data_IF_201475488816
#
_entry.id   IF_201475488816
#
_cell.length_a   1.000
_cell.length_b   1.000
_cell.length_c   1.000
_cell.angle_alpha   90.00
_cell.angle_beta   90.00
_cell.angle_gamma   90.00
#
_symmetry.space_group_name_H-M   'P 1'
#
loop_
_entity.id
_entity.type
_entity.pdbx_description
1 polymer ?
#
# COMPACT_ATOMS: atom_id res chain seq x y z
N UNK A 1 -20.81 -5.66 -13.91
CA UNK A 1 -19.67 -4.71 -14.02
C UNK A 1 -18.46 -6.27 -13.53
N UNK A 2 -17.71 -6.33 -14.92
CA UNK A 2 -16.78 -7.34 -14.57
C UNK A 2 -15.53 -7.01 -13.90
N UNK A 3 -14.63 -7.88 -12.88
CA UNK A 3 -13.60 -7.76 -12.16
C UNK A 3 -12.56 -6.81 -12.55
N UNK A 4 -12.19 -7.03 -13.75
CA UNK A 4 -10.96 -6.22 -14.30
C UNK A 4 -11.62 -4.74 -14.20
N UNK A 5 -12.82 -4.71 -14.46
CA UNK A 5 -13.19 -2.74 -14.57
C UNK A 5 -13.36 -2.80 -13.07
N UNK A 6 -13.95 -2.97 -11.81
CA UNK A 6 -13.80 -2.48 -10.44
C UNK A 6 -12.12 -2.61 -10.19
N UNK A 7 -11.37 -3.51 -9.94
CA UNK A 7 -10.18 -3.44 -9.86
C UNK A 7 -9.43 -2.11 -10.82
N UNK A 8 -9.82 -1.96 -12.15
CA UNK A 8 -9.38 -0.89 -12.68
C UNK A 8 -9.39 0.51 -11.98
N UNK A 9 -10.88 0.42 -11.61
CA UNK A 9 -11.57 1.81 -10.95
C UNK A 9 -10.77 2.12 -9.80
N UNK A 10 -10.72 1.21 -8.95
CA UNK A 10 -10.21 1.21 -7.68
C UNK A 10 -8.48 1.69 -7.88
N UNK A 11 -8.04 1.45 -9.05
CA UNK A 11 -6.56 2.03 -9.51
C UNK A 11 -6.55 3.29 -10.14
N UNK A 12 -7.62 3.79 -10.37
CA UNK A 12 -7.32 4.80 -10.48
C UNK A 12 -8.22 5.99 -9.81
N UNK A 13 -8.53 5.66 -8.42
CA UNK A 13 -8.87 6.53 -7.42
C UNK A 13 -7.52 7.39 -7.15
N UNK A 14 -7.93 8.65 -6.70
CA UNK A 14 -6.41 9.24 -6.44
C UNK A 14 -5.68 9.15 -5.10
N UNK A 15 -6.55 8.67 -3.98
CA UNK A 15 -6.20 8.06 -2.76
C UNK A 15 -5.36 6.55 -3.05
N UNK A 16 -6.21 6.05 -3.47
CA UNK A 16 -5.24 4.70 -4.36
C UNK A 16 -4.00 4.69 -4.91
N UNK A 17 -3.79 5.63 -5.80
CA UNK A 17 -2.42 5.72 -6.42
C UNK A 17 -1.72 6.58 -5.20
N UNK A 18 -2.29 7.58 -4.11
CA UNK A 18 -1.30 7.78 -3.41
C UNK A 18 -0.63 6.79 -2.27
N UNK A 19 -1.53 6.39 -1.85
CA UNK A 19 -0.98 4.43 -1.27
C UNK A 19 0.03 3.86 -2.06
N UNK A 20 -0.14 3.53 -2.87
CA UNK A 20 0.89 3.44 -3.86
C UNK A 20 2.28 3.63 -3.78
N UNK A 21 2.31 5.35 -4.12
CA UNK A 21 3.47 6.31 -3.44
C UNK A 21 4.28 6.26 -2.48
N UNK A 22 3.30 6.78 -1.46
CA UNK A 22 3.82 5.94 0.16
C UNK A 22 4.69 4.57 0.08
N UNK A 23 3.78 3.87 -0.50
CA UNK A 23 4.53 2.46 -0.27
C UNK A 23 5.63 2.49 -0.77
N UNK A 24 5.94 3.26 -2.24
CA UNK A 24 7.26 3.15 -2.96
C UNK A 24 8.03 4.21 -2.21
N UNK A 25 7.74 5.28 -1.52
CA UNK A 25 8.79 5.43 -0.61
C UNK A 25 9.20 5.01 0.56
N UNK A 26 8.09 4.23 1.12
CA UNK A 26 8.62 3.28 2.58
C UNK A 26 9.72 2.68 1.79
N UNK A 27 9.68 1.47 0.30
CA UNK A 27 9.98 0.70 0.31
C UNK A 27 11.54 1.42 0.04
N UNK A 28 12.16 2.21 -1.07
CA UNK A 28 13.04 3.30 -0.78
C UNK A 28 14.25 3.22 0.22
N UNK A 29 12.90 4.01 1.60
CA UNK A 29 13.62 4.14 3.23
C UNK A 29 14.20 3.11 3.18
N UNK A 30 13.44 1.57 3.44
CA UNK A 30 13.64 0.20 3.87
C UNK A 30 14.54 -0.27 3.07
N UNK A 31 15.20 0.08 1.94
CA UNK A 31 16.08 -0.21 0.87
C UNK A 31 17.35 0.26 1.11
N UNK A 32 17.57 1.44 2.55
CA UNK A 32 18.72 1.59 3.27
C UNK A 32 19.29 1.00 4.58
N UNK A 33 18.04 0.13 4.61
CA UNK A 33 18.28 -0.79 5.79
C UNK A 33 19.48 -1.63 5.34
N UNK A 34 20.55 -1.75 6.77
CA UNK A 34 21.34 -2.96 6.56
C UNK A 34 20.36 -4.93 6.37
N UNK A 35 20.98 -5.47 6.16
CA UNK A 35 20.94 -7.08 5.94
C UNK A 35 21.20 -7.97 7.33
N UNK A 36 22.28 -7.16 7.86
CA UNK A 36 22.72 -7.47 9.38
C UNK A 36 22.41 -7.09 10.18
N UNK A 37 21.52 -6.24 10.41
CA UNK A 37 20.56 -5.39 11.20
C UNK A 37 19.30 -6.12 11.82
N UNK A 38 19.43 -6.91 12.19
CA UNK A 38 17.79 -7.53 12.32
C UNK A 38 16.91 -6.78 13.28
N UNK A 39 17.56 -5.91 14.38
CA UNK A 39 16.23 -5.32 14.68
C UNK A 39 15.97 -3.92 13.80
N UNK A 40 16.69 -3.66 12.88
CA UNK A 40 15.95 -2.62 11.75
C UNK A 40 15.52 -3.18 10.43
N UNK A 41 16.19 -4.96 10.35
CA UNK A 41 15.35 -5.74 9.46
C UNK A 41 13.72 -5.89 10.15
N UNK A 42 13.49 -6.26 11.33
CA UNK A 42 12.07 -6.36 11.97
C UNK A 42 11.16 -5.44 11.60
N UNK A 43 12.01 -3.68 11.97
CA UNK A 43 11.12 -2.63 11.66
C UNK A 43 10.88 -2.26 10.19
N UNK A 44 11.87 -2.76 9.47
CA UNK A 44 11.35 -2.78 8.09
C UNK A 44 10.59 -3.39 7.21
N UNK A 45 9.99 -4.35 8.23
CA UNK A 45 9.02 -5.44 7.43
C UNK A 45 7.68 -4.69 8.35
N UNK A 46 7.78 -4.14 9.23
CA UNK A 46 6.70 -3.41 9.94
C UNK A 46 5.97 -2.36 9.20
N UNK A 47 7.36 -1.67 8.28
CA UNK A 47 6.61 -0.34 7.71
C UNK A 47 6.58 -0.87 6.21
N UNK A 48 7.12 -1.62 5.87
CA UNK A 48 6.39 -2.27 4.87
C UNK A 48 5.24 -2.74 4.42
N UNK A 49 4.69 -3.96 5.65
CA UNK A 49 3.16 -4.37 6.18
C UNK A 49 2.30 -2.80 6.02
N UNK A 50 2.89 -2.05 6.75
CA UNK A 50 1.71 -1.15 7.27
C UNK A 50 1.48 0.13 5.74
N UNK A 51 2.77 0.30 5.11
CA UNK A 51 2.85 1.03 3.70
C UNK A 51 1.49 0.37 2.61
N UNK A 52 1.72 -0.99 3.00
CA UNK A 52 1.08 -1.66 2.12
C UNK A 52 -0.35 -1.91 2.23
N UNK A 53 -0.89 -1.97 3.14
CA UNK A 53 -1.95 -2.03 3.93
C UNK A 53 -3.46 -0.55 3.26
N UNK A 54 -2.21 0.25 3.06
CA UNK A 54 -3.01 1.70 2.46
C UNK A 54 -4.29 1.08 1.28
N UNK A 55 -3.67 0.51 0.53
CA UNK A 55 -3.90 0.38 -0.52
C UNK A 55 -5.38 -1.18 -0.62
N UNK A 56 -4.87 -1.70 0.24
CA UNK A 56 -6.08 -3.20 0.76
C UNK A 56 -7.31 -2.31 1.26
N UNK A 57 -6.79 -1.53 2.30
CA UNK A 57 -8.03 -0.48 2.43
C UNK A 57 -8.91 0.65 1.90
N UNK A 58 -8.49 0.57 0.96
CA UNK A 58 -8.95 1.77 0.22
C UNK A 58 -9.50 1.05 -0.81
N UNK A 59 -9.27 -0.26 -1.77
CA UNK A 59 -9.76 -1.49 -2.58
C UNK A 59 -10.77 -1.83 -1.94
N UNK A 60 -10.68 -2.35 -0.25
CA UNK A 60 -11.81 -2.28 0.74
C UNK A 60 -12.96 -1.63 0.53
N UNK A 61 -12.70 0.01 1.04
CA UNK A 61 -13.99 0.69 1.12
C UNK A 61 -14.62 0.46 -0.30
N UNK A 62 -14.23 1.11 -1.45
CA UNK A 62 -14.24 1.05 -2.41
C UNK A 62 -15.24 -0.33 -2.88
N UNK A 63 -14.68 -0.99 -2.60
CA UNK A 63 -15.76 -2.41 -3.24
C UNK A 63 -16.65 -2.25 -2.21
N UNK A 64 -16.50 -1.92 -0.84
CA UNK A 64 -17.73 -1.48 0.44
C UNK A 64 -18.94 -0.40 0.31
N UNK A 65 -18.69 0.29 -1.01
CA UNK A 65 -19.29 1.32 -0.78
C UNK A 65 -19.80 2.21 0.44
N UNK A 66 -18.23 2.32 0.82
CA UNK A 66 -18.09 3.29 2.13
C UNK A 66 -17.52 4.34 1.72
N UNK A 67 -17.22 5.08 0.40
CA UNK A 67 -17.00 6.23 0.22
C UNK A 67 -17.94 7.10 0.22
N UNK A 68 -18.48 8.28 0.46
CA UNK A 68 -19.59 9.30 0.35
C UNK A 68 -19.34 10.21 -1.28
#
# INVERSE_FOLDING_TARGET
MEYNERRKRVEELPIYKKGKEIYDMTRKVCDLIPDDNEHLQHIKGQMLLDASLLTVKIAGAEGGDLYD
#
